data_IF_706232147623
#
_entry.id   IF_706232147623
#
_cell.length_a   1.000
_cell.length_b   1.000
_cell.length_c   1.000
_cell.angle_alpha   90.00
_cell.angle_beta   90.00
_cell.angle_gamma   90.00
#
_symmetry.space_group_name_H-M   'P 1'
#
loop_
_entity.id
_entity.type
_entity.pdbx_description
1 polymer ?
#
# COMPACT_ATOMS: atom_id res chain seq x y z
N UNK A 1 -5.96 10.22 -13.40
CA UNK A 1 -6.79 10.23 -14.53
C UNK A 1 -7.89 10.67 -14.59
N UNK A 2 -9.04 10.25 -14.02
CA UNK A 2 -9.91 10.36 -14.26
C UNK A 2 -10.16 11.63 -13.53
N UNK A 3 -9.64 12.38 -12.50
CA UNK A 3 -9.89 13.53 -11.43
C UNK A 3 -9.29 14.68 -12.95
N UNK A 4 -8.48 14.76 -13.80
CA UNK A 4 -8.06 15.39 -14.58
C UNK A 4 -9.38 15.91 -15.77
N UNK A 5 -10.36 14.55 -15.94
CA UNK A 5 -11.66 14.68 -16.71
C UNK A 5 -12.61 15.74 -16.11
N UNK A 6 -12.98 16.15 -14.91
CA UNK A 6 -13.62 17.04 -13.85
C UNK A 6 -14.55 16.22 -13.39
N UNK A 7 -15.52 16.53 -12.41
CA UNK A 7 -16.35 15.70 -11.78
C UNK A 7 -17.99 15.57 -12.75
N UNK A 8 -17.95 16.59 -13.59
CA UNK A 8 -19.14 16.69 -14.75
C UNK A 8 -19.53 15.03 -15.47
N UNK A 9 -18.30 14.69 -15.83
CA UNK A 9 -18.38 13.53 -16.48
C UNK A 9 -19.12 11.80 -15.39
N UNK A 10 -18.55 11.73 -14.35
CA UNK A 10 -18.96 10.74 -13.14
C UNK A 10 -20.63 11.51 -12.76
N UNK A 11 -20.51 12.82 -12.25
CA UNK A 11 -22.18 13.41 -12.23
C UNK A 11 -23.01 13.10 -13.21
N UNK A 12 -22.92 12.69 -14.43
CA UNK A 12 -23.91 12.58 -15.77
C UNK A 12 -24.16 11.25 -15.63
N UNK A 13 -23.42 10.33 -15.05
CA UNK A 13 -24.22 9.06 -14.69
C UNK A 13 -24.74 8.65 -13.84
N UNK A 14 -25.88 7.93 -13.76
CA UNK A 14 -26.24 7.05 -12.15
C UNK A 14 -25.57 6.16 -12.22
N UNK A 15 -25.09 6.26 -10.53
CA UNK A 15 -23.90 5.63 -9.90
C UNK A 15 -24.38 4.93 -8.85
N UNK A 16 -26.19 5.33 -8.34
CA UNK A 16 -26.17 4.48 -7.66
C UNK A 16 -26.54 2.94 -6.69
N UNK A 17 -26.17 2.20 -8.11
CA UNK A 17 -25.98 0.90 -8.45
C UNK A 17 -24.89 0.27 -7.66
N UNK A 18 -24.03 0.88 -7.27
CA UNK A 18 -22.37 1.29 -6.99
C UNK A 18 -22.76 1.03 -5.37
N UNK A 19 -22.06 -0.08 -4.94
CA UNK A 19 -22.10 -0.38 -3.60
C UNK A 19 -20.62 -0.79 -2.80
N UNK A 20 -19.34 -0.62 -4.03
CA UNK A 20 -18.47 -0.91 -3.15
C UNK A 20 -17.27 0.03 -4.17
N UNK A 21 -16.34 0.06 -3.99
CA UNK A 21 -15.28 0.67 -4.80
C UNK A 21 -13.74 -0.15 -4.29
N UNK A 22 -12.93 -0.07 -5.45
CA UNK A 22 -11.68 -1.10 -5.13
C UNK A 22 -10.69 -0.25 -5.64
N UNK A 23 -9.55 -0.32 -4.85
CA UNK A 23 -8.31 0.50 -5.77
C UNK A 23 -7.38 -0.95 -5.25
N UNK A 24 -5.70 -1.13 -6.35
CA UNK A 24 -4.89 -1.87 -6.21
C UNK A 24 -3.89 -1.75 -7.28
N UNK A 25 -2.78 -2.22 -7.04
CA UNK A 25 -1.66 -2.14 -7.72
C UNK A 25 -0.90 -1.59 -7.34
N UNK A 26 -0.82 -0.08 -6.90
CA UNK A 26 -0.14 1.30 -6.27
C UNK A 26 -0.96 1.50 -4.84
N UNK A 27 -0.10 2.51 -3.84
CA UNK A 27 -0.35 2.99 -3.20
C UNK A 27 -1.76 4.27 -3.52
N UNK A 28 -2.44 4.40 -3.20
CA UNK A 28 -3.63 5.45 -3.73
C UNK A 28 -2.79 6.49 -3.04
N UNK A 29 -3.07 8.08 -3.17
CA UNK A 29 -3.22 9.56 -2.53
C UNK A 29 -4.21 9.25 -2.54
N UNK A 30 -4.13 9.52 -0.88
CA UNK A 30 -5.12 10.57 -0.22
C UNK A 30 -6.31 11.63 -0.85
N UNK A 31 -6.06 12.28 -0.82
CA UNK A 31 -6.98 13.37 -1.71
C UNK A 31 -7.59 12.67 -3.39
N UNK A 32 -6.78 11.66 -3.70
CA UNK A 32 -7.57 10.73 -4.80
C UNK A 32 -8.62 10.40 -3.88
N UNK A 33 -8.03 9.66 -3.10
CA UNK A 33 -8.76 8.38 -2.27
C UNK A 33 -10.00 9.08 -2.15
N UNK A 34 -9.60 10.21 -1.60
CA UNK A 34 -10.96 11.58 -0.67
C UNK A 34 -12.08 11.57 -2.31
N UNK A 35 -11.59 12.11 -3.27
CA UNK A 35 -12.14 12.23 -4.56
C UNK A 35 -13.15 11.32 -4.76
N UNK A 36 -12.19 9.93 -4.75
CA UNK A 36 -12.91 8.79 -5.49
C UNK A 36 -14.12 7.95 -4.50
N UNK A 37 -13.99 8.57 -3.46
CA UNK A 37 -15.49 8.20 -2.14
C UNK A 37 -15.95 9.33 -2.83
N UNK A 38 -15.84 10.54 -2.52
CA UNK A 38 -16.67 11.74 -2.18
C UNK A 38 -17.80 11.67 -3.87
N UNK A 39 -16.96 11.53 -5.00
CA UNK A 39 -17.45 11.70 -6.18
C UNK A 39 -18.05 10.57 -6.63
N UNK A 40 -17.41 9.47 -7.07
CA UNK A 40 -17.67 7.83 -7.35
C UNK A 40 -18.48 7.30 -6.63
N UNK A 41 -17.93 7.43 -5.35
CA UNK A 41 -18.91 6.25 -4.01
C UNK A 41 -19.69 7.18 -3.30
N UNK A 42 -20.40 8.54 -3.79
CA UNK A 42 -21.28 9.22 -3.37
C UNK A 42 -21.36 9.31 -2.07
N UNK A 43 -19.68 9.14 -1.13
CA UNK A 43 -19.82 8.72 0.26
C UNK A 43 -20.26 8.04 0.88
N UNK A 44 -21.03 6.83 0.11
CA UNK A 44 -21.83 5.52 0.03
C UNK A 44 -21.19 4.31 0.22
N UNK A 45 -19.99 4.19 -0.67
CA UNK A 45 -18.91 2.90 -1.14
C UNK A 45 -17.88 3.09 -0.02
N UNK A 46 -17.71 2.12 0.71
CA UNK A 46 -16.88 2.01 0.76
C UNK A 46 -15.27 1.38 -0.42
N UNK A 47 -14.36 2.16 0.14
CA UNK A 47 -13.37 2.06 -0.54
C UNK A 47 -12.69 0.78 -0.12
N UNK A 48 -12.28 -0.44 -0.89
CA UNK A 48 -11.22 -1.35 -0.51
C UNK A 48 -10.08 -1.46 -1.61
N UNK A 49 -9.04 -0.67 -0.36
CA UNK A 49 -8.09 -0.39 -0.71
C UNK A 49 -6.81 -1.91 -0.24
N UNK A 50 -6.22 -2.50 -1.74
CA UNK A 50 -5.93 -3.62 -1.15
C UNK A 50 -4.10 -3.68 -1.82
N UNK A 51 -3.69 -4.34 -0.41
CA UNK A 51 -2.10 -4.57 -0.57
C UNK A 51 -2.12 -6.01 -0.63
N UNK A 52 -1.16 -6.61 -1.79
CA UNK A 52 -1.05 -8.10 -2.34
C UNK A 52 0.12 -8.14 -3.53
N UNK A 53 0.69 -8.95 -3.45
CA UNK A 53 1.96 -9.33 -4.81
C UNK A 53 1.48 -10.57 -5.33
N UNK A 54 2.15 -10.58 -6.12
CA UNK A 54 1.96 -11.98 -7.31
C UNK A 54 2.38 -13.30 -6.25
N UNK A 55 3.45 -12.76 -5.18
CA UNK A 55 3.75 -13.79 -4.76
C UNK A 55 3.32 -14.46 -3.47
N UNK A 56 2.27 -13.22 -3.06
CA UNK A 56 1.28 -13.81 -2.03
C UNK A 56 0.39 -14.48 -2.31
N UNK A 57 0.08 -15.19 -3.66
CA UNK A 57 -1.12 -15.49 -3.95
C UNK A 57 -2.56 -14.89 -3.65
N UNK A 58 -2.90 -13.85 -2.98
CA UNK A 58 -4.08 -12.90 -2.73
C UNK A 58 -3.60 -11.90 -1.46
N UNK A 59 -4.50 -11.13 -1.38
CA UNK A 59 -4.48 -10.36 -0.46
C UNK A 59 -4.11 -10.48 0.88
N UNK A 60 -3.58 -9.77 1.23
CA UNK A 60 -2.77 -9.46 2.72
C UNK A 60 -3.12 -8.50 3.39
N UNK A 61 -3.56 -7.37 2.98
CA UNK A 61 -3.90 -6.32 3.52
C UNK A 61 -4.79 -5.77 2.54
N UNK A 62 -6.40 -5.73 3.67
CA UNK A 62 -7.52 -4.93 3.10
C UNK A 62 -8.79 -5.22 3.99
N UNK A 63 -9.40 -3.47 3.85
CA UNK A 63 -10.72 -3.64 4.40
C UNK A 63 -11.59 -5.04 3.85
N UNK A 64 -12.71 -5.34 4.95
CA UNK A 64 -13.07 -6.40 4.84
C UNK A 64 -14.85 -6.19 4.76
N UNK A 65 -15.46 -5.15 4.29
CA UNK A 65 -16.65 -4.60 4.20
C UNK A 65 -18.05 -6.20 4.06
N UNK A 66 -17.31 -6.86 3.67
CA UNK A 66 -18.55 -7.81 3.58
C UNK A 66 -18.76 -8.67 5.09
N UNK A 67 -17.40 -8.54 6.00
CA UNK A 67 -17.74 -9.49 7.48
C UNK A 67 -17.79 -7.84 8.23
N UNK A 68 -17.07 -6.98 8.44
CA UNK A 68 -17.29 -5.83 9.38
C UNK A 68 -16.95 -4.50 8.73
N UNK A 69 -17.79 -3.71 9.03
CA UNK A 69 -17.48 -2.10 8.64
C UNK A 69 -16.51 -1.51 9.62
N UNK A 70 -15.14 -1.32 9.09
CA UNK A 70 -14.14 -0.40 10.26
C UNK A 70 -14.12 0.35 9.44
N UNK A 71 -13.99 1.87 10.19
CA UNK A 71 -13.63 3.02 9.92
C UNK A 71 -12.60 2.86 8.55
N UNK A 72 -12.27 3.78 7.93
CA UNK A 72 -11.86 3.65 6.63
C UNK A 72 -10.80 5.06 6.33
N UNK A 73 -9.08 5.27 6.59
CA UNK A 73 -8.70 6.34 6.04
C UNK A 73 -8.04 6.33 4.70
N UNK A 74 -8.16 7.47 4.53
CA UNK A 74 -7.66 8.03 3.10
C UNK A 74 -5.60 7.42 3.35
N UNK A 75 -5.86 6.90 1.92
CA UNK A 75 -4.17 6.01 1.36
C UNK A 75 -4.02 5.03 2.44
N UNK A 76 -4.71 4.39 3.37
CA UNK A 76 -4.58 3.08 4.13
C UNK A 76 -5.14 1.87 3.66
N UNK A 77 -4.20 1.08 3.43
CA UNK A 77 -4.80 -0.07 2.97
C UNK A 77 -5.68 -0.99 4.28
N UNK A 78 -5.89 -0.37 5.55
CA UNK A 78 -5.97 -0.64 6.66
C UNK A 78 -5.62 -2.19 7.39
N UNK A 79 -6.18 -3.14 7.46
CA UNK A 79 -5.95 -4.15 8.71
C UNK A 79 -5.09 -5.73 7.77
N UNK A 80 -4.79 -6.25 8.53
CA UNK A 80 -4.47 -7.66 7.93
C UNK A 80 -5.33 -8.39 7.38
N UNK A 81 -5.46 -9.19 6.77
CA UNK A 81 -6.54 -10.19 6.67
C UNK A 81 -6.80 -11.76 7.45
N UNK A 82 -7.79 -12.17 7.89
CA UNK A 82 -7.93 -13.25 8.85
C UNK A 82 -6.34 -13.93 8.13
N UNK A 83 -6.13 -14.02 9.62
CA UNK A 83 -4.41 -15.60 9.42
C UNK A 83 -3.38 -15.17 8.86
N UNK A 84 -3.17 -13.75 8.36
CA UNK A 84 -1.97 -13.21 8.52
C UNK A 84 -1.25 -12.09 9.51
N UNK A 85 -0.23 -12.95 9.63
CA UNK A 85 0.56 -11.83 10.64
C UNK A 85 1.32 -10.50 10.40
N UNK A 86 1.21 -9.68 10.17
CA UNK A 86 2.09 -8.55 9.51
C UNK A 86 2.85 -8.04 10.72
N UNK A 87 4.14 -7.32 10.29
CA UNK A 87 4.70 -6.23 11.05
C UNK A 87 5.81 -5.16 10.11
N UNK A 88 5.81 -3.89 10.85
CA UNK A 88 6.80 -3.32 10.04
C UNK A 88 8.21 -3.06 11.01
N UNK A 89 9.29 -3.22 10.73
CA UNK A 89 10.63 -3.55 11.54
C UNK A 89 11.22 -2.96 10.92
N UNK A 90 12.77 -2.17 11.19
CA UNK A 90 13.81 -2.01 11.17
C UNK A 90 14.50 -2.52 10.15
N UNK A 91 15.82 -2.34 10.10
CA UNK A 91 16.67 -3.08 9.23
C UNK A 91 17.35 -4.66 9.98
N UNK A 92 17.05 -4.77 11.59
CA UNK A 92 17.70 -5.52 11.96
C UNK A 92 16.51 -7.06 12.09
N UNK A 93 15.20 -5.96 11.67
CA UNK A 93 14.01 -7.27 12.24
C UNK A 93 13.08 -7.21 12.99
N UNK A 94 14.28 -5.88 14.10
CA UNK A 94 12.83 -5.63 15.14
C UNK A 94 11.83 -4.93 14.90
N UNK A 95 10.53 -5.49 15.28
CA UNK A 95 9.45 -4.39 15.21
C UNK A 95 9.80 -2.74 15.22
N UNK A 96 9.22 -2.08 14.49
CA UNK A 96 9.29 -0.52 15.03
C UNK A 96 8.06 0.16 15.74
N UNK A 97 7.95 0.92 16.61
CA UNK A 97 7.00 1.32 16.87
C UNK A 97 6.08 2.32 16.68
N UNK A 98 4.35 2.52 16.49
CA UNK A 98 3.70 2.50 15.78
C UNK A 98 3.88 4.40 15.56
N UNK A 99 3.81 4.61 14.04
CA UNK A 99 4.12 5.70 13.39
C UNK A 99 5.35 6.17 12.95
N UNK A 100 6.12 4.99 13.23
CA UNK A 100 7.82 4.71 12.60
C UNK A 100 7.59 4.18 11.06
N UNK A 101 8.06 4.30 10.01
CA UNK A 101 8.43 3.60 9.07
C UNK A 101 9.92 2.78 8.91
N UNK A 102 9.23 1.54 8.43
CA UNK A 102 10.24 0.60 8.40
C UNK A 102 10.15 -0.36 7.33
N UNK A 103 10.70 -1.62 7.01
CA UNK A 103 9.91 -3.04 5.74
C UNK A 103 9.26 -3.31 6.58
N UNK A 104 7.84 -3.47 5.31
CA UNK A 104 7.01 -4.68 5.60
C UNK A 104 7.12 -5.92 5.96
N UNK A 105 7.29 -7.35 6.57
CA UNK A 105 7.14 -8.23 7.03
C UNK A 105 5.36 -8.91 7.11
N UNK A 106 5.84 -10.08 6.29
CA UNK A 106 5.10 -11.53 7.02
C UNK A 106 5.92 -12.50 7.58
N UNK A 107 5.45 -12.33 8.90
CA UNK A 107 5.85 -13.43 10.13
C UNK A 107 5.89 -14.80 10.20
N UNK A 108 4.68 -14.94 9.57
CA UNK A 108 4.38 -16.96 8.88
C UNK A 108 3.86 -16.93 7.43
N UNK A 109 4.47 -18.39 7.01
CA UNK A 109 3.84 -18.74 5.80
C UNK A 109 2.24 -18.41 5.65
N UNK A 110 1.66 -18.66 4.81
CA UNK A 110 0.11 -18.95 4.68
C UNK A 110 0.15 -19.99 3.42
N UNK A 111 -1.32 -20.31 3.21
CA UNK A 111 -1.24 -21.29 1.82
C UNK A 111 -1.11 -21.12 0.75
N UNK A 112 -1.40 -19.98 0.61
CA UNK A 112 -1.69 -19.17 -0.97
C UNK A 112 -0.26 -18.71 -1.42
N UNK A 113 0.97 -19.04 -0.48
CA UNK A 113 2.24 -18.64 -1.03
C UNK A 113 2.66 -19.05 -2.02
N UNK A 114 3.50 -18.25 -3.04
CA UNK A 114 4.59 -19.10 -4.03
C UNK A 114 5.36 -20.17 -3.56
N UNK A 115 5.37 -21.39 -4.10
CA UNK A 115 6.02 -22.29 -3.69
C UNK A 115 7.38 -21.97 -4.07
N UNK A 116 7.58 -21.49 -5.31
CA UNK A 116 8.75 -21.30 -5.34
C UNK A 116 8.91 -20.17 -6.95
N UNK A 117 10.04 -19.42 -7.60
CA UNK A 117 10.48 -19.40 -8.65
C UNK A 117 10.87 -20.51 -9.58
N UNK A 118 9.89 -20.19 -10.97
CA UNK A 118 10.51 -21.21 -11.87
C UNK A 118 11.74 -21.76 -12.27
N UNK A 119 12.29 -22.63 -11.62
CA UNK A 119 14.23 -22.66 -12.82
C UNK A 119 14.30 -22.17 -11.42
N UNK A 120 14.33 -21.37 -10.46
CA UNK A 120 15.50 -20.51 -10.08
C UNK A 120 14.70 -20.50 -7.83
N UNK A 121 14.94 -21.63 -7.45
CA UNK A 121 14.40 -21.96 -5.90
C UNK A 121 15.50 -20.83 -4.87
N UNK A 122 16.94 -21.19 -5.70
CA UNK A 122 17.83 -20.36 -4.42
C UNK A 122 17.06 -19.03 -5.08
N UNK A 123 17.43 -18.03 -5.35
CA UNK A 123 16.80 -16.74 -5.77
C UNK A 123 15.54 -16.30 -5.10
N UNK A 124 14.41 -17.56 -5.10
CA UNK A 124 13.54 -17.69 -4.29
C UNK A 124 13.55 -16.98 -3.05
N UNK A 125 14.57 -18.13 -2.29
CA UNK A 125 15.12 -18.25 -0.86
C UNK A 125 15.91 -16.93 -0.60
N UNK A 126 16.48 -16.61 -1.46
CA UNK A 126 17.32 -15.43 -1.32
C UNK A 126 16.36 -14.01 -1.45
N UNK A 127 15.73 -13.75 -2.38
CA UNK A 127 15.21 -12.61 -2.21
C UNK A 127 14.07 -12.65 -1.29
N UNK A 128 13.55 -13.66 -0.94
CA UNK A 128 11.86 -13.50 0.30
C UNK A 128 12.03 -14.02 1.47
N UNK A 129 12.86 -14.63 1.55
CA UNK A 129 13.24 -15.47 3.14
C UNK A 129 14.81 -15.23 3.47
N UNK A 130 15.85 -14.76 2.83
CA UNK A 130 16.85 -14.32 3.77
C UNK A 130 17.42 -12.91 4.49
N UNK A 131 16.25 -12.35 4.44
CA UNK A 131 16.74 -11.19 5.10
C UNK A 131 16.53 -10.87 6.42
N UNK A 132 15.59 -11.67 6.78
CA UNK A 132 14.66 -11.69 7.91
C UNK A 132 14.29 -13.17 8.05
N UNK A 133 14.98 -13.80 9.29
CA UNK A 133 14.77 -15.15 9.71
C UNK A 133 12.57 -15.43 9.88
N UNK A 134 12.84 -16.44 9.32
CA UNK A 134 11.32 -16.94 8.68
C UNK A 134 10.35 -16.17 8.86
N UNK A 135 10.61 -14.85 8.42
CA UNK A 135 9.34 -14.14 8.00
C UNK A 135 9.56 -14.09 6.13
N UNK A 136 8.13 -13.57 5.34
CA UNK A 136 8.83 -13.20 4.19
C UNK A 136 8.54 -11.81 4.37
N UNK A 137 10.06 -11.09 3.05
CA UNK A 137 10.08 -10.20 3.12
C UNK A 137 9.36 -9.69 1.54
N UNK A 138 8.67 -8.50 2.01
CA UNK A 138 7.96 -8.18 0.76
C UNK A 138 8.57 -7.16 -0.58
N UNK A 139 9.80 -6.62 0.25
CA UNK A 139 10.48 -5.63 -0.26
C UNK A 139 9.68 -4.18 -0.46
N UNK A 140 8.56 -4.04 0.13
CA UNK A 140 8.52 -2.61 0.62
C UNK A 140 8.10 -2.17 1.87
N UNK A 141 8.05 -0.88 1.79
CA UNK A 141 8.26 -0.27 3.04
C UNK A 141 6.93 0.76 3.35
N UNK A 142 7.05 0.50 4.72
CA UNK A 142 5.39 0.99 5.41
C UNK A 142 5.16 1.66 6.69
N UNK A 143 4.14 1.89 7.03
CA UNK A 143 4.22 2.65 8.37
C UNK A 143 2.73 1.75 8.94
N UNK A 144 2.87 1.67 10.28
CA UNK A 144 1.74 1.04 10.88
C UNK A 144 1.59 2.08 12.10
N UNK A 145 0.27 2.91 12.01
CA UNK A 145 -0.67 3.61 12.93
C UNK A 145 -0.66 3.05 14.49
N UNK A 146 -1.12 4.20 15.33
CA UNK A 146 -2.06 3.35 16.90
C UNK A 146 -3.33 2.86 16.84
N UNK A 147 -3.87 2.59 15.66
CA UNK A 147 -5.29 1.94 15.60
C UNK A 147 -4.72 0.74 14.68
N UNK A 148 -3.57 0.47 14.56
CA UNK A 148 -2.77 -0.81 13.65
C UNK A 148 -2.88 -0.70 12.01
N UNK A 149 -3.95 0.30 11.56
CA UNK A 149 -3.79 0.72 10.09
C UNK A 149 -2.32 0.58 9.51
N UNK A 150 -2.26 0.19 8.26
CA UNK A 150 -0.89 0.24 7.67
C UNK A 150 -1.12 1.19 6.15
N UNK A 151 -0.09 2.08 6.10
CA UNK A 151 0.10 2.65 4.65
C UNK A 151 1.33 2.21 4.39
N UNK A 152 1.02 1.47 2.93
CA UNK A 152 2.16 1.23 2.31
C UNK A 152 2.98 2.79 1.24
N UNK A 153 4.11 2.60 1.71
CA UNK A 153 5.19 3.73 1.46
C UNK A 153 6.03 4.04 -0.30
N UNK A 154 5.49 2.65 -0.85
CA UNK A 154 6.34 2.33 -2.00
C UNK A 154 7.12 0.75 -1.59
N UNK A 155 8.04 0.90 -2.72
CA UNK A 155 9.12 -0.51 -2.84
C UNK A 155 10.46 0.42 -1.75
N UNK A 156 10.86 -0.45 -1.42
CA UNK A 156 11.95 -0.69 -0.17
C UNK A 156 13.33 -0.15 -0.98
N UNK A 157 13.63 -0.53 -1.92
CA UNK A 157 14.34 0.15 -3.04
C UNK A 157 14.33 1.78 -3.23
N UNK A 158 13.49 1.80 -3.62
CA UNK A 158 12.91 2.93 -4.24
C UNK A 158 13.26 4.11 -3.29
N UNK A 159 13.43 3.90 -2.16
CA UNK A 159 13.48 4.95 -1.08
C UNK A 159 15.01 5.72 -0.78
N UNK A 160 14.73 6.91 -0.82
CA UNK A 160 15.70 7.43 -1.02
C UNK A 160 16.12 8.00 0.33
N UNK A 161 17.28 8.00 0.68
CA UNK A 161 18.27 8.21 1.74
C UNK A 161 19.19 9.73 1.72
N UNK A 162 18.41 10.56 2.25
CA UNK A 162 18.76 12.51 1.85
C UNK A 162 19.26 12.70 3.60
N UNK A 163 20.32 12.42 3.49
CA UNK A 163 21.03 13.68 4.58
C UNK A 163 20.66 12.34 6.34
N UNK A 164 20.49 11.06 5.82
CA UNK A 164 20.23 10.08 6.82
C UNK A 164 18.39 9.86 6.88
N UNK A 165 17.68 10.83 6.54
CA UNK A 165 16.46 10.47 6.49
C UNK A 165 15.76 9.03 5.06
N UNK A 166 14.97 8.38 5.58
CA UNK A 166 14.52 7.50 4.36
C UNK A 166 13.31 8.10 4.12
N UNK A 167 13.09 8.45 3.05
CA UNK A 167 11.09 9.21 2.05
C UNK A 167 11.19 8.53 1.10
N UNK A 168 10.04 7.88 1.34
CA UNK A 168 9.77 7.20 0.63
C UNK A 168 9.30 7.86 -0.92
N UNK A 169 9.42 7.77 -2.22
CA UNK A 169 9.08 8.40 -3.57
C UNK A 169 7.50 8.80 -3.21
N UNK A 170 6.96 7.54 -3.01
CA UNK A 170 5.10 7.93 -3.20
C UNK A 170 4.81 8.69 -2.27
N UNK A 171 5.88 9.45 -1.13
CA UNK A 171 5.13 10.16 -0.22
C UNK A 171 5.51 11.48 -0.95
N UNK A 172 6.93 11.99 -1.35
CA UNK A 172 6.95 12.86 -2.34
C UNK A 172 6.21 13.51 -3.76
N UNK A 173 5.61 12.05 -4.45
CA UNK A 173 4.59 12.33 -5.31
C UNK A 173 3.50 12.88 -4.80
N UNK A 174 3.07 12.46 -3.81
CA UNK A 174 1.67 12.19 -2.93
C UNK A 174 1.59 14.58 -2.62
N UNK A 175 2.75 14.58 -2.66
CA UNK A 175 3.49 16.28 -1.58
C UNK A 175 2.87 17.19 -2.96
N UNK A 176 3.09 16.64 -4.13
CA UNK A 176 3.50 17.40 -5.63
C UNK A 176 2.12 17.45 -5.70
N UNK A 177 1.96 16.39 -6.09
CA UNK A 177 0.08 16.25 -6.40
C UNK A 177 -0.82 16.92 -5.75
N UNK A 178 -0.26 17.59 -4.31
CA UNK A 178 -1.36 17.68 -3.73
C UNK A 178 -1.87 19.08 -4.27
N UNK A 179 -0.47 19.78 -4.94
CA UNK A 179 -1.21 21.34 -5.67
C UNK A 179 -1.89 21.28 -6.62
N UNK A 180 -2.74 22.16 -6.87
CA UNK A 180 -4.15 21.84 -8.14
C UNK A 180 -3.67 22.03 -9.35
N UNK A 181 -2.21 22.43 -10.03
CA UNK A 181 -1.70 22.48 -11.09
C UNK A 181 -0.74 21.51 -11.29
N UNK A 182 -0.70 20.37 -10.76
CA UNK A 182 0.44 19.34 -10.42
C UNK A 182 -1.27 18.37 -10.68
N UNK A 183 -0.86 17.82 -12.04
CA UNK A 183 -1.59 16.51 -12.51
C UNK A 183 -1.17 15.20 -12.46
N UNK A 184 0.05 14.74 -11.99
CA UNK A 184 0.75 14.09 -12.18
C UNK A 184 2.33 13.66 -11.94
N UNK A 185 2.54 13.16 -10.67
CA UNK A 185 4.31 13.50 -10.21
C UNK A 185 4.42 12.29 -10.79
N UNK A 186 6.17 11.93 -11.05
CA UNK A 186 7.26 10.88 -10.54
C UNK A 186 7.95 10.94 -10.15
N UNK A 187 8.81 10.23 -9.20
CA UNK A 187 10.02 10.54 -8.08
C UNK A 187 10.96 9.64 -8.49
N UNK A 188 12.57 9.78 -8.94
CA UNK A 188 13.41 8.85 -8.89
C UNK A 188 14.56 9.70 -8.18
N UNK A 189 15.24 8.61 -7.48
CA UNK A 189 16.50 8.87 -6.98
C UNK A 189 17.67 9.05 -7.85
N UNK A 190 18.73 10.11 -7.99
CA UNK A 190 19.43 10.33 -9.19
C UNK A 190 20.76 10.03 -7.64
N UNK A 191 22.19 9.23 -8.35
CA UNK A 191 23.27 9.32 -7.30
C UNK A 191 24.05 10.43 -7.24
N UNK A 192 24.71 10.78 -6.17
CA UNK A 192 24.81 12.24 -5.69
C UNK A 192 26.47 11.90 -5.77
N UNK A 193 27.56 12.83 -7.00
CA UNK A 193 28.92 12.42 -6.46
C UNK A 193 29.43 12.60 -5.30
#
# INVERSE_FOLDING_TARGET
MFMKSGDDIPNSFDLSSLRLLGTVGEPINPEVWKWYYKIIGKEKCPIVDTWWQTETGGMMISPLPGLETIPLKPGSATLPVPGIDIAVVDEFGVEVPSNTKGYLIIKNPWPGILLTLWGDDKKYKTVYWSKYTNCYYSGDYALRDNDGYLWLLGRADDVLKIAGHRIGTAELESCIVSDDNVAESAVCGIPDE
#
